data_IF_919583833465
#
_entry.id   IF_919583833465
#
_cell.length_a   1.000
_cell.length_b   1.000
_cell.length_c   1.000
_cell.angle_alpha   90.00
_cell.angle_beta   90.00
_cell.angle_gamma   90.00
#
_symmetry.space_group_name_H-M   'P 1'
#
loop_
_entity.id
_entity.type
_entity.pdbx_description
1 polymer ?
#
# COMPACT_ATOMS: atom_id res chain seq x y z
N UNK A 1 8.21 -18.86 -8.10
CA UNK A 1 8.28 -17.92 -6.58
C UNK A 1 8.61 -16.59 -7.39
N UNK A 2 8.08 -15.18 -6.53
CA UNK A 2 8.75 -14.60 -7.09
C UNK A 2 9.21 -13.00 -5.85
N UNK A 3 9.85 -12.48 -6.14
CA UNK A 3 10.76 -11.53 -5.76
C UNK A 3 9.87 -10.01 -5.06
N UNK A 4 9.73 -10.47 -4.04
CA UNK A 4 8.86 -8.93 -3.86
C UNK A 4 10.40 -7.77 -3.15
N UNK A 5 10.42 -6.67 -3.47
CA UNK A 5 11.18 -5.53 -2.67
C UNK A 5 9.96 -4.33 -2.54
N UNK A 6 10.06 -4.24 -0.60
CA UNK A 6 9.65 -3.16 -0.28
C UNK A 6 10.69 -1.96 0.30
N UNK A 7 9.65 -1.23 0.51
CA UNK A 7 10.43 -0.14 0.87
C UNK A 7 9.57 1.08 1.80
N UNK A 8 9.87 1.40 3.30
CA UNK A 8 8.97 2.10 3.81
C UNK A 8 9.53 3.82 3.75
N UNK A 9 8.75 4.62 3.49
CA UNK A 9 8.97 6.02 3.29
C UNK A 9 8.11 6.51 4.79
N UNK A 10 8.52 8.47 5.03
CA UNK A 10 7.69 8.99 5.67
C UNK A 10 6.58 9.91 5.02
N UNK A 11 7.02 10.55 3.80
CA UNK A 11 6.60 11.23 3.21
C UNK A 11 5.73 10.43 1.41
N UNK A 12 4.96 11.23 1.59
CA UNK A 12 4.24 10.69 0.02
C UNK A 12 4.40 11.63 -1.44
N UNK A 13 5.89 12.43 -0.59
CA UNK A 13 6.61 12.74 -1.74
C UNK A 13 7.82 12.43 -2.09
N UNK A 14 8.38 11.35 -1.30
CA UNK A 14 9.55 10.09 -0.72
C UNK A 14 8.94 9.41 -2.15
N UNK A 15 7.75 8.58 -2.12
CA UNK A 15 7.02 7.96 -2.32
C UNK A 15 6.84 8.07 -4.09
N UNK A 16 6.35 9.16 -4.24
CA UNK A 16 5.87 9.34 -5.92
C UNK A 16 7.47 9.42 -6.74
N UNK A 17 8.28 10.15 -6.02
CA UNK A 17 9.96 9.99 -6.49
C UNK A 17 10.31 8.58 -6.81
N UNK A 18 10.41 7.68 -5.54
CA UNK A 18 10.53 6.55 -5.83
C UNK A 18 10.02 5.65 -6.85
N UNK A 19 8.65 5.68 -7.14
CA UNK A 19 7.95 5.15 -7.94
C UNK A 19 8.34 5.88 -9.82
N UNK A 20 8.78 7.20 -9.38
CA UNK A 20 9.23 7.17 -11.05
C UNK A 20 10.36 7.11 -11.06
N UNK A 21 11.26 7.00 -10.09
CA UNK A 21 13.12 6.48 -10.41
C UNK A 21 12.73 4.76 -11.11
N UNK A 22 12.10 4.09 -10.07
CA UNK A 22 11.66 2.67 -11.01
C UNK A 22 11.00 2.65 -12.07
N UNK A 23 10.33 3.32 -12.53
CA UNK A 23 9.94 3.00 -14.06
C UNK A 23 11.03 3.56 -14.46
N UNK A 24 11.55 4.83 -14.86
CA UNK A 24 12.73 5.33 -15.18
C UNK A 24 13.96 4.11 -15.07
N UNK A 25 14.29 3.53 -14.42
CA UNK A 25 14.73 2.14 -14.27
C UNK A 25 14.51 0.85 -15.23
N UNK A 26 13.10 1.23 -15.77
CA UNK A 26 12.57 0.10 -16.29
C UNK A 26 11.79 -1.17 -15.77
N UNK A 27 11.06 -0.69 -14.39
CA UNK A 27 10.40 -1.66 -13.64
C UNK A 27 8.93 -1.11 -14.47
N UNK A 28 8.02 -2.49 -14.54
CA UNK A 28 6.58 -2.00 -15.64
C UNK A 28 5.89 -1.56 -14.02
N UNK A 29 5.00 -0.74 -14.56
CA UNK A 29 4.43 0.57 -13.43
C UNK A 29 3.07 -1.06 -13.09
N UNK A 30 2.58 -1.80 -13.63
CA UNK A 30 1.96 -2.68 -12.79
C UNK A 30 2.53 -3.41 -12.07
N UNK A 31 3.52 -3.30 -11.58
CA UNK A 31 4.51 -4.10 -10.88
C UNK A 31 4.78 -3.22 -10.01
N UNK A 32 4.54 -2.17 -9.27
CA UNK A 32 4.60 -1.32 -8.66
C UNK A 32 3.37 -0.89 -7.56
N UNK A 33 3.58 -1.15 -6.52
CA UNK A 33 2.25 -1.12 -5.55
C UNK A 33 2.72 0.00 -4.77
N UNK A 34 1.58 1.35 -4.28
CA UNK A 34 2.23 2.02 -3.43
C UNK A 34 0.92 2.21 -2.12
N UNK A 35 1.00 2.14 -0.79
CA UNK A 35 0.09 2.40 -0.05
C UNK A 35 0.37 3.67 1.01
N UNK A 36 -0.84 4.32 1.40
CA UNK A 36 -0.64 4.99 2.03
C UNK A 36 -0.90 4.83 3.38
N UNK A 37 -0.27 4.79 4.44
CA UNK A 37 -1.13 3.99 6.07
C UNK A 37 -1.20 6.02 6.31
N UNK A 38 -2.11 6.43 7.13
CA UNK A 38 -2.64 7.50 7.70
C UNK A 38 -2.13 6.93 8.82
N UNK A 39 -1.45 7.97 9.96
CA UNK A 39 -1.08 7.99 11.42
C UNK A 39 -2.08 7.67 12.38
N UNK A 40 -1.69 6.76 13.23
CA UNK A 40 -2.51 6.39 14.05
C UNK A 40 -3.06 7.71 15.08
N UNK A 41 -4.28 7.45 15.20
CA UNK A 41 -5.10 8.89 15.86
C UNK A 41 -5.97 9.83 14.14
N UNK A 42 -5.44 9.27 12.97
CA UNK A 42 -6.18 9.82 12.00
C UNK A 42 -7.66 9.22 12.09
N UNK A 43 -8.03 8.34 12.13
CA UNK A 43 -8.89 7.41 11.50
C UNK A 43 -10.35 8.40 12.11
N UNK A 44 -10.36 9.29 13.41
CA UNK A 44 -11.47 9.61 13.14
C UNK A 44 -11.99 11.22 12.34
N UNK A 45 -10.82 11.67 11.42
CA UNK A 45 -10.98 12.76 10.91
C UNK A 45 -11.88 12.74 9.59
N UNK A 46 -11.65 11.21 8.79
CA UNK A 46 -12.21 11.31 8.30
C UNK A 46 -13.66 10.40 8.00
N UNK A 47 -14.79 10.75 7.81
CA UNK A 47 -16.22 9.64 8.20
C UNK A 47 -16.32 8.64 7.26
N UNK A 48 -15.21 8.48 6.04
CA UNK A 48 -15.59 7.82 5.05
C UNK A 48 -13.93 6.42 4.96
N UNK A 49 -13.87 6.29 5.97
CA UNK A 49 -12.47 5.12 6.12
C UNK A 49 -12.84 3.92 6.03
N UNK A 50 -13.93 3.53 4.87
CA UNK A 50 -14.59 2.15 4.94
C UNK A 50 -13.66 0.94 4.66
N UNK A 51 -13.44 0.03 5.90
CA UNK A 51 -13.60 -1.25 5.25
C UNK A 51 -15.01 -1.71 5.08
N UNK A 52 -15.50 -2.00 4.19
CA UNK A 52 -16.59 -2.13 3.85
C UNK A 52 -16.17 -3.43 2.73
N UNK A 53 -16.28 -4.10 3.60
CA UNK A 53 -16.60 -5.54 2.40
C UNK A 53 -15.32 -6.26 3.17
N UNK A 54 -15.50 -7.04 4.10
CA UNK A 54 -14.18 -8.23 4.44
C UNK A 54 -14.29 -8.32 2.97
N UNK A 55 -12.53 -9.13 2.89
CA UNK A 55 -12.75 -9.68 1.55
C UNK A 55 -12.91 -11.13 1.28
N UNK A 56 -13.47 -11.69 0.32
CA UNK A 56 -14.22 -13.22 0.63
C UNK A 56 -12.97 -14.20 0.70
N UNK A 57 -12.33 -14.66 2.24
CA UNK A 57 -11.74 -15.28 2.29
C UNK A 57 -11.04 -15.16 3.63
N UNK A 58 -11.54 -14.24 4.54
CA UNK A 58 -11.06 -13.82 5.61
C UNK A 58 -12.15 -15.02 6.79
N UNK A 59 -12.63 -15.99 6.19
CA UNK A 59 -13.23 -16.88 6.95
C UNK A 59 -11.86 -18.31 7.59
N UNK A 60 -11.99 -17.94 8.86
CA UNK A 60 -11.27 -18.81 9.69
C UNK A 60 -10.67 -20.26 9.44
N UNK A 61 -9.27 -19.99 9.29
CA UNK A 61 -8.57 -21.78 9.56
C UNK A 61 -9.35 -22.13 10.84
N UNK A 62 -10.15 -23.11 11.38
CA UNK A 62 -10.29 -23.73 12.48
C UNK A 62 -9.22 -25.20 12.37
N UNK A 63 -8.04 -25.40 12.89
CA UNK A 63 -7.33 -26.50 13.20
C UNK A 63 -8.34 -27.05 14.86
#
# INVERSE_FOLDING_TARGET
MARILAGHFQLQEQIEQARRVLVEAGFPAGRISVFYVNQPGQHDLHALGGDRDRSPGAAANRA
#
